data_IF_788308527195
#
_entry.id   IF_788308527195
#
_cell.length_a   1.000
_cell.length_b   1.000
_cell.length_c   1.000
_cell.angle_alpha   90.00
_cell.angle_beta   90.00
_cell.angle_gamma   90.00
#
_symmetry.space_group_name_H-M   'P 1'
#
loop_
_entity.id
_entity.type
_entity.pdbx_description
1 polymer ?
#
# COMPACT_ATOMS: atom_id res chain seq x y z
N UNK A 1 -17.36 -17.43 9.33
CA UNK A 1 -16.34 -18.40 8.32
C UNK A 1 -15.30 -17.99 7.48
N UNK A 2 -14.32 -18.84 7.14
CA UNK A 2 -13.62 -18.65 6.07
C UNK A 2 -14.39 -18.90 4.98
N UNK A 3 -13.67 -18.06 3.82
CA UNK A 3 -14.47 -18.28 2.43
C UNK A 3 -13.51 -19.07 1.65
N UNK A 4 -13.95 -20.01 1.00
CA UNK A 4 -12.89 -20.49 -0.10
C UNK A 4 -13.37 -20.36 -1.34
N UNK A 5 -12.49 -19.82 -2.51
CA UNK A 5 -12.50 -19.14 -3.62
C UNK A 5 -11.88 -19.38 -4.43
N UNK A 6 -12.34 -19.93 -6.00
CA UNK A 6 -11.09 -20.30 -6.75
C UNK A 6 -10.88 -18.51 -7.68
N UNK A 7 -9.85 -18.51 -7.73
CA UNK A 7 -9.81 -16.86 -7.87
C UNK A 7 -8.07 -16.51 -8.35
N UNK A 8 -7.91 -15.06 -8.92
CA UNK A 8 -6.51 -14.81 -9.46
C UNK A 8 -6.11 -14.30 -8.24
N UNK A 9 -4.66 -13.58 -8.04
CA UNK A 9 -4.22 -12.41 -7.14
C UNK A 9 -4.63 -10.97 -7.37
N UNK A 10 -4.90 -11.02 -8.70
CA UNK A 10 -5.45 -9.38 -8.69
C UNK A 10 -7.00 -9.15 -8.66
N UNK A 11 -7.57 -10.53 -8.70
CA UNK A 11 -9.11 -10.37 -8.49
C UNK A 11 -8.98 -10.41 -6.84
N UNK A 12 -7.97 -11.25 -6.27
CA UNK A 12 -8.28 -11.37 -4.80
C UNK A 12 -7.90 -10.07 -4.07
N UNK A 13 -7.01 -8.90 -4.76
CA UNK A 13 -6.69 -8.07 -4.22
C UNK A 13 -7.69 -6.84 -4.42
N UNK A 14 -8.51 -6.80 -5.51
CA UNK A 14 -9.71 -6.25 -5.94
C UNK A 14 -10.94 -6.27 -4.76
N UNK A 15 -11.19 -7.70 -4.80
CA UNK A 15 -11.96 -8.17 -3.63
C UNK A 15 -12.01 -8.04 -2.21
N UNK A 16 -10.34 -7.75 -1.75
CA UNK A 16 -10.02 -7.40 -0.59
C UNK A 16 -10.09 -5.79 -0.52
N UNK A 17 -9.62 -4.99 -1.21
CA UNK A 17 -10.13 -3.40 -1.53
C UNK A 17 -11.83 -3.46 -1.19
N UNK A 18 -12.70 -4.01 -2.05
CA UNK A 18 -13.93 -4.30 -2.03
C UNK A 18 -14.25 -4.13 -0.29
N UNK A 19 -14.34 -5.33 0.12
CA UNK A 19 -14.15 -5.99 1.72
C UNK A 19 -13.66 -4.76 2.81
N UNK A 20 -12.50 -4.09 2.47
CA UNK A 20 -12.01 -3.40 3.17
C UNK A 20 -12.75 -1.38 3.16
N UNK A 21 -13.83 -1.78 2.29
CA UNK A 21 -14.55 -0.60 2.32
C UNK A 21 -13.76 0.46 1.53
N UNK A 22 -13.05 0.23 -0.04
CA UNK A 22 -12.39 1.14 -0.55
C UNK A 22 -13.77 2.00 -1.63
N UNK A 23 -13.88 2.95 -1.25
CA UNK A 23 -15.06 3.68 -2.02
C UNK A 23 -14.86 4.60 -3.51
N UNK A 24 -13.04 4.26 -3.59
CA UNK A 24 -12.55 5.44 -5.02
C UNK A 24 -11.10 4.61 -5.22
N UNK A 25 -11.50 4.37 -6.82
CA UNK A 25 -10.69 3.96 -7.53
C UNK A 25 -10.51 5.04 -8.71
N UNK A 26 -8.95 5.48 -8.66
CA UNK A 26 -8.20 6.51 -9.82
C UNK A 26 -7.10 5.50 -10.88
N UNK A 27 -7.46 5.85 -11.88
CA UNK A 27 -6.32 4.40 -12.83
C UNK A 27 -6.60 5.10 -14.15
N UNK A 28 -5.51 4.14 -14.60
CA UNK A 28 -5.42 3.95 -16.03
C UNK A 28 -5.39 2.48 -16.35
N UNK A 29 -5.59 1.84 -17.37
CA UNK A 29 -5.26 0.52 -17.81
C UNK A 29 -4.30 0.54 -18.16
N UNK A 30 -3.23 -0.86 -17.02
CA UNK A 30 -1.62 -1.10 -17.57
C UNK A 30 -1.71 -2.81 -17.31
N UNK A 31 -0.93 -3.60 -17.96
CA UNK A 31 -0.67 -4.98 -17.78
C UNK A 31 0.36 -4.94 -17.15
N UNK A 32 0.18 -5.48 -16.21
CA UNK A 32 -0.42 -7.17 -15.78
C UNK A 32 -1.31 -6.57 -14.62
N UNK A 33 -2.11 -5.16 -14.53
CA UNK A 33 -3.29 -5.31 -13.07
C UNK A 33 -4.34 -4.36 -13.24
N UNK A 34 -4.50 -4.74 -14.65
CA UNK A 34 -5.99 -4.33 -15.38
C UNK A 34 -7.07 -4.90 -14.73
N UNK A 35 -6.86 -6.19 -14.42
CA UNK A 35 -7.96 -6.79 -13.87
C UNK A 35 -8.46 -6.22 -12.92
N UNK A 36 -7.78 -5.37 -11.84
CA UNK A 36 -8.29 -5.00 -10.38
C UNK A 36 -9.29 -3.74 -10.89
N UNK A 37 -8.63 -3.13 -11.60
CA UNK A 37 -9.90 -1.81 -12.64
C UNK A 37 -11.31 -2.35 -13.22
N UNK A 38 -10.76 -3.46 -13.80
CA UNK A 38 -11.94 -4.12 -14.23
C UNK A 38 -12.87 -4.23 -13.40
N UNK A 39 -12.70 -5.26 -12.33
CA UNK A 39 -13.68 -5.50 -11.25
C UNK A 39 -14.20 -4.64 -10.61
N UNK A 40 -13.41 -3.31 -9.84
CA UNK A 40 -13.72 -2.20 -9.35
C UNK A 40 -14.62 -1.57 -10.14
N UNK A 41 -14.21 -1.03 -11.60
CA UNK A 41 -15.28 -0.55 -12.24
C UNK A 41 -16.77 -1.08 -12.33
N UNK A 42 -16.94 -1.90 -12.40
CA UNK A 42 -18.43 -2.55 -11.81
C UNK A 42 -18.99 -2.58 -10.85
N UNK A 43 -17.94 -3.16 -10.01
CA UNK A 43 -18.73 -3.11 -8.46
C UNK A 43 -18.60 -1.71 -7.62
N UNK A 44 -17.68 -0.56 -7.99
CA UNK A 44 -17.78 0.17 -7.08
C UNK A 44 -19.02 1.19 -7.15
N UNK A 45 -19.19 1.53 -8.51
CA UNK A 45 -20.65 2.48 -9.17
C UNK A 45 -21.73 1.21 -8.58
N UNK A 46 -22.12 0.09 -8.45
CA UNK A 46 -23.07 -0.65 -8.14
C UNK A 46 -23.20 -0.69 -6.17
N UNK A 47 -22.40 -0.17 -5.58
CA UNK A 47 -22.18 0.04 -4.03
C UNK A 47 -22.54 1.79 -4.15
N UNK A 48 -23.06 2.45 -5.07
CA UNK A 48 -22.73 4.24 -4.87
C UNK A 48 -21.59 4.51 -4.47
N UNK A 49 -20.16 3.94 -4.58
CA UNK A 49 -18.92 4.29 -5.09
C UNK A 49 -18.05 4.85 -6.16
N UNK A 50 -16.75 5.24 -6.68
CA UNK A 50 -16.91 5.48 -7.94
C UNK A 50 -15.71 4.83 -8.03
N UNK A 51 -15.31 4.69 -9.72
CA UNK A 51 -13.79 3.91 -10.07
C UNK A 51 -13.85 5.03 -11.43
N UNK A 52 -12.87 5.84 -11.38
CA UNK A 52 -12.88 6.74 -12.92
C UNK A 52 -11.67 6.21 -13.58
N UNK A 53 -11.91 5.81 -14.33
CA UNK A 53 -10.68 5.66 -15.21
C UNK A 53 -10.07 7.28 -16.17
N UNK A 54 -8.63 7.25 -16.00
CA UNK A 54 -8.30 8.80 -16.75
C UNK A 54 -7.33 8.43 -18.11
N UNK A 55 -6.61 9.29 -18.09
CA UNK A 55 -6.43 9.70 -19.74
C UNK A 55 -4.38 8.92 -19.41
N UNK A 56 -4.49 9.30 -18.29
CA UNK A 56 -2.83 8.77 -17.68
C UNK A 56 -2.72 8.35 -16.50
N UNK A 57 -1.48 7.62 -15.65
CA UNK A 57 -1.74 7.53 -14.57
C UNK A 57 -1.23 8.61 -13.26
N UNK A 58 -1.21 9.95 -14.33
CA UNK A 58 -0.62 11.23 -13.45
C UNK A 58 -2.11 11.38 -12.90
N UNK A 59 -2.93 11.74 -13.81
CA UNK A 59 -4.04 12.38 -13.19
C UNK A 59 -4.88 11.09 -12.98
N UNK A 60 -4.90 9.42 -13.27
CA UNK A 60 -5.38 8.81 -12.31
C UNK A 60 -4.93 8.38 -10.86
N UNK A 61 -3.51 8.79 -10.63
CA UNK A 61 -3.34 9.15 -8.86
C UNK A 61 -3.68 10.78 -8.11
N UNK A 62 -3.90 11.27 -9.02
CA UNK A 62 -4.42 12.86 -8.52
C UNK A 62 -5.91 12.74 -8.24
N UNK A 63 -6.56 11.89 -9.15
CA UNK A 63 -8.03 11.57 -8.41
C UNK A 63 -8.02 10.82 -7.36
N UNK A 64 -7.11 9.77 -6.92
CA UNK A 64 -7.45 9.45 -6.20
C UNK A 64 -6.91 9.94 -4.71
N UNK A 65 -5.89 10.72 -5.03
CA UNK A 65 -5.52 11.35 -4.02
C UNK A 65 -6.42 12.34 -3.17
N UNK A 66 -7.61 12.86 -4.03
CA UNK A 66 -8.70 13.87 -4.08
C UNK A 66 -9.62 13.51 -3.53
N UNK A 67 -9.91 12.30 -3.97
CA UNK A 67 -10.99 11.24 -2.85
C UNK A 67 -10.56 11.18 -1.73
N UNK A 68 -9.37 10.47 -1.25
CA UNK A 68 -8.76 10.59 0.08
C UNK A 68 -8.81 11.46 0.99
N UNK A 69 -8.24 12.91 0.35
CA UNK A 69 -8.97 13.92 0.92
C UNK A 69 -9.99 14.73 0.94
N UNK A 70 -11.31 14.14 0.58
CA UNK A 70 -12.56 13.99 0.97
C UNK A 70 -12.85 12.64 1.78
N UNK A 71 -11.65 12.19 2.13
CA UNK A 71 -12.34 11.51 3.43
C UNK A 71 -12.65 10.01 2.96
N UNK A 72 -12.50 9.41 1.65
CA UNK A 72 -12.78 8.40 1.02
C UNK A 72 -11.33 7.39 1.02
N UNK A 73 -11.92 5.97 1.57
CA UNK A 73 -11.02 5.43 1.40
C UNK A 73 -10.87 4.85 -0.18
N UNK A 74 -9.41 5.04 -0.57
CA UNK A 74 -8.83 5.55 -2.38
C UNK A 74 -7.77 4.14 -2.26
N UNK A 75 -7.72 3.96 -3.89
CA UNK A 75 -6.95 3.18 -4.06
C UNK A 75 -6.77 3.36 -5.35
N UNK A 76 -5.30 3.23 -6.25
CA UNK A 76 -4.53 2.76 -7.41
C UNK A 76 -3.83 1.54 -7.46
N UNK A 77 -4.07 1.55 -9.02
CA UNK A 77 -3.18 -0.16 -9.32
C UNK A 77 -2.31 0.47 -10.69
N UNK A 78 -1.07 0.12 -10.79
CA UNK A 78 -0.63 0.18 -12.22
C UNK A 78 0.49 -1.11 -12.01
N UNK A 79 1.31 -0.65 -12.86
CA UNK A 79 2.78 -1.45 -13.33
C UNK A 79 4.09 -0.64 -14.16
N UNK A 80 5.20 -0.79 -13.49
CA UNK A 80 5.66 -0.67 -14.09
C UNK A 80 6.38 0.77 -14.97
N UNK A 81 6.50 1.87 -15.91
CA UNK A 81 6.29 2.76 -16.00
C UNK A 81 5.24 3.80 -15.42
N UNK A 82 3.95 2.59 -15.53
CA UNK A 82 2.98 3.97 -14.45
C UNK A 82 3.17 4.06 -13.50
N UNK A 83 3.85 3.13 -12.41
CA UNK A 83 4.38 3.75 -11.10
C UNK A 83 5.12 5.06 -11.59
N UNK A 84 6.50 5.03 -12.10
CA UNK A 84 7.20 5.95 -12.32
C UNK A 84 6.81 7.16 -12.82
N UNK A 85 5.29 6.95 -13.69
CA UNK A 85 4.73 8.40 -13.39
C UNK A 85 3.60 8.80 -12.21
N UNK A 86 3.34 8.16 -11.61
CA UNK A 86 2.83 8.46 -10.47
C UNK A 86 4.09 9.05 -9.18
N UNK A 87 5.44 9.22 -9.27
CA UNK A 87 6.17 9.47 -8.29
C UNK A 87 6.05 11.37 -8.13
N UNK A 88 6.17 12.04 -8.86
CA UNK A 88 5.31 13.25 -8.05
C UNK A 88 4.93 13.28 -7.33
N UNK A 89 3.32 12.96 -7.50
CA UNK A 89 2.14 13.19 -6.85
C UNK A 89 2.01 11.49 -5.58
N UNK A 90 2.91 10.72 -5.47
CA UNK A 90 3.39 10.24 -4.49
C UNK A 90 4.00 10.97 -3.75
N UNK A 91 5.03 11.73 -3.80
CA UNK A 91 5.78 12.73 -2.98
C UNK A 91 4.58 13.65 -2.71
N UNK A 92 3.34 14.06 -3.25
CA UNK A 92 2.61 14.78 -2.35
C UNK A 92 1.93 14.04 -1.20
N UNK A 93 1.96 12.67 -1.74
CA UNK A 93 0.73 11.79 -0.87
C UNK A 93 1.71 11.56 0.08
N UNK A 94 3.00 11.68 0.57
CA UNK A 94 3.51 11.33 1.53
C UNK A 94 3.80 12.67 2.80
N UNK A 95 4.10 14.05 2.04
CA UNK A 95 4.80 14.92 2.65
C UNK A 95 3.31 15.64 3.08
N UNK A 96 2.30 15.21 2.69
CA UNK A 96 0.40 15.90 2.74
C UNK A 96 -0.01 15.24 3.66
N UNK A 97 0.92 13.95 3.97
CA UNK A 97 -0.10 12.58 4.96
C UNK A 97 -1.41 12.22 4.53
N UNK A 98 -1.14 11.53 3.18
CA UNK A 98 -2.83 11.59 2.25
C UNK A 98 -2.58 9.50 1.97
N UNK A 99 -3.28 9.12 3.12
CA UNK A 99 -3.53 7.64 3.32
C UNK A 99 -4.02 6.92 1.75
N UNK A 100 -3.46 5.91 1.00
CA UNK A 100 -3.59 5.60 -0.73
C UNK A 100 -2.86 4.31 -0.44
N UNK A 101 -3.82 3.35 -0.80
CA UNK A 101 -2.69 1.81 -1.15
C UNK A 101 -2.97 2.03 -2.69
N UNK A 102 -1.89 1.80 -3.08
CA UNK A 102 -0.79 1.66 -4.33
C UNK A 102 -0.94 0.46 -4.27
N UNK A 103 -1.21 -0.72 -5.37
CA UNK A 103 -0.68 -1.54 -6.08
C UNK A 103 0.02 -1.43 -7.43
N UNK A 104 1.14 -1.98 -6.91
CA UNK A 104 2.46 -2.48 -8.23
C UNK A 104 2.52 -3.60 -8.34
N UNK A 105 1.08 -4.36 -9.22
CA UNK A 105 1.67 -5.90 -10.20
C UNK A 105 2.92 -5.42 -11.07
N UNK A 106 4.38 -6.17 -10.64
CA UNK A 106 5.27 -5.99 -10.68
C UNK A 106 5.95 -6.34 -12.11
N UNK A 107 6.41 -6.04 -13.17
CA UNK A 107 6.60 -6.49 -14.65
C UNK A 107 8.52 -6.06 -14.96
N UNK A 108 8.72 -6.89 -15.88
CA UNK A 108 10.07 -6.21 -16.25
C UNK A 108 10.11 -5.07 -17.05
N UNK A 109 11.11 -4.94 -16.38
CA UNK A 109 12.03 -3.24 -16.92
C UNK A 109 13.11 -2.94 -17.39
N UNK A 110 13.84 -2.09 -17.75
CA UNK A 110 13.74 -0.52 -17.87
C UNK A 110 12.18 -0.57 -18.64
N UNK A 111 12.00 0.83 -18.58
CA UNK A 111 10.94 1.85 -19.51
C UNK A 111 9.66 0.74 -19.61
N UNK A 112 9.16 0.77 -21.21
CA UNK A 112 7.93 -0.32 -20.98
C UNK A 112 7.97 -1.79 -20.89
N UNK A 113 9.60 -2.15 -20.98
CA UNK A 113 9.94 -3.50 -20.34
C UNK A 113 9.06 -4.51 -21.11
N UNK A 114 8.81 -5.41 -20.19
CA UNK A 114 8.17 -6.64 -20.59
C UNK A 114 6.61 -6.94 -19.79
N UNK A 115 5.73 -6.21 -20.51
CA UNK A 115 4.51 -6.33 -20.02
C UNK A 115 3.87 -7.65 -19.26
N UNK A 116 4.53 -9.03 -19.97
CA UNK A 116 3.50 -9.91 -19.50
C UNK A 116 4.99 -10.91 -19.09
N UNK A 117 5.91 -10.43 -18.50
CA UNK A 117 6.95 -11.17 -18.18
C UNK A 117 7.13 -10.99 -16.23
N UNK A 118 7.49 -12.27 -15.71
CA UNK A 118 7.44 -11.89 -14.09
C UNK A 118 9.35 -11.12 -13.68
N UNK A 119 8.67 -10.20 -12.93
CA UNK A 119 10.08 -9.33 -12.79
C UNK A 119 9.85 -9.27 -10.68
N UNK A 120 10.81 -8.66 -10.46
CA UNK A 120 10.80 -8.87 -8.52
C UNK A 120 12.01 -7.65 -8.39
N UNK A 121 11.97 -6.39 -9.41
CA UNK A 121 13.11 -5.55 -9.72
C UNK A 121 12.41 -4.23 -9.63
N UNK A 122 11.34 -3.79 -8.28
CA UNK A 122 10.68 -2.53 -8.38
C UNK A 122 10.89 -2.53 -6.49
N UNK A 123 11.32 -3.17 -6.08
CA UNK A 123 11.65 -2.81 -4.44
C UNK A 123 12.43 -1.73 -4.05
N UNK A 124 13.61 -1.16 -4.86
CA UNK A 124 14.00 0.02 -4.37
C UNK A 124 13.21 1.35 -5.55
N UNK A 125 12.30 1.36 -6.05
CA UNK A 125 11.23 2.13 -6.46
C UNK A 125 10.64 1.93 -5.32
N UNK A 126 10.06 1.15 -5.31
CA UNK A 126 8.76 1.12 -3.43
C UNK A 126 9.15 1.70 -2.37
N UNK A 127 10.57 1.56 -2.56
CA UNK A 127 11.44 2.20 -1.24
C UNK A 127 11.67 3.52 -1.48
N UNK A 128 12.13 4.38 -2.29
CA UNK A 128 12.29 5.49 -2.92
C UNK A 128 11.34 6.07 -3.97
N UNK A 129 9.94 5.81 -3.63
CA UNK A 129 8.80 6.05 -4.76
C UNK A 129 8.99 7.41 -5.30
N UNK A 130 9.57 8.55 -4.95
CA UNK A 130 9.86 9.83 -5.61
C UNK A 130 10.80 10.63 -5.30
N UNK A 131 11.57 11.75 -5.45
CA UNK A 131 12.91 12.51 -4.90
C UNK A 131 12.55 13.01 -3.45
N UNK A 132 13.82 13.04 -2.92
CA UNK A 132 13.79 13.35 -1.24
C UNK A 132 13.39 12.02 -0.51
N UNK A 133 13.48 12.95 0.42
CA UNK A 133 13.22 11.42 1.64
C UNK A 133 11.98 11.11 2.51
N UNK A 134 11.79 9.70 1.84
CA UNK A 134 10.35 9.41 2.64
C UNK A 134 10.59 7.96 2.89
N UNK A 135 9.79 7.51 4.50
CA UNK A 135 9.53 6.75 4.66
C UNK A 135 8.36 5.90 4.13
N UNK A 136 8.70 4.65 3.62
CA UNK A 136 7.48 3.47 2.37
C UNK A 136 7.31 2.72 3.73
N UNK A 137 6.05 2.28 3.19
CA UNK A 137 5.31 1.15 4.08
C UNK A 137 5.45 0.38 2.61
N UNK A 138 5.68 -1.10 2.81
CA UNK A 138 5.37 -1.77 1.19
C UNK A 138 5.43 -3.04 1.28
N UNK A 139 4.15 -3.60 1.11
CA UNK A 139 4.06 -5.20 1.61
C UNK A 139 4.06 -6.02 -0.05
N UNK A 140 4.74 -7.57 0.46
CA UNK A 140 4.79 -8.45 -0.40
C UNK A 140 4.14 -9.71 -0.04
N UNK A 141 2.87 -9.51 -0.68
CA UNK A 141 2.72 -11.17 -0.63
C UNK A 141 2.98 -12.04 -1.70
N UNK A 142 2.97 -13.50 -1.31
CA UNK A 142 3.89 -14.33 -1.38
C UNK A 142 2.83 -15.56 -1.90
N UNK A 143 1.37 -15.56 -1.53
CA UNK A 143 0.58 -16.45 -2.18
C UNK A 143 -0.97 -15.34 -2.51
N UNK A 144 -1.53 -16.48 -2.80
CA UNK A 144 -3.21 -15.72 -3.19
C UNK A 144 -3.99 -15.42 -1.81
N UNK A 145 -3.83 -16.32 -0.95
CA UNK A 145 -4.25 -15.81 0.48
C UNK A 145 -3.83 -14.54 1.21
N UNK A 146 -2.40 -14.41 0.77
CA UNK A 146 -1.81 -12.97 1.05
C UNK A 146 -2.24 -11.91 0.09
N UNK A 147 -2.62 -11.89 -1.66
CA UNK A 147 -3.06 -10.96 -2.33
C UNK A 147 -3.91 -10.48 -1.43
N UNK A 148 -5.11 -10.97 -0.64
CA UNK A 148 -6.28 -10.59 0.10
C UNK A 148 -6.01 -10.13 1.48
N UNK A 149 -5.33 -10.43 1.99
CA UNK A 149 -5.20 -10.39 3.65
C UNK A 149 -3.99 -8.93 3.53
N UNK A 150 -3.04 -8.86 2.76
CA UNK A 150 -2.39 -7.71 3.13
C UNK A 150 -2.94 -6.66 2.26
N UNK A 151 -3.80 -6.24 1.19
CA UNK A 151 -4.64 -5.54 0.45
C UNK A 151 -5.50 -5.16 1.61
N UNK A 152 -6.02 -5.84 2.52
CA UNK A 152 -7.32 -5.22 3.89
C UNK A 152 -6.02 -4.80 4.49
N UNK A 153 -4.54 -5.31 5.24
CA UNK A 153 -4.06 -4.40 5.33
C UNK A 153 -3.35 -3.11 5.09
N UNK A 154 -3.04 -2.98 4.00
CA UNK A 154 -2.84 -1.73 3.27
C UNK A 154 -3.47 -0.63 3.70
N UNK A 155 -5.06 -1.09 3.48
CA UNK A 155 -5.83 0.15 3.91
C UNK A 155 -5.83 0.44 5.43
N UNK A 156 -5.52 -0.53 5.90
CA UNK A 156 -5.81 -0.25 7.75
C UNK A 156 -4.55 0.35 7.97
N UNK A 157 -3.30 0.20 7.28
CA UNK A 157 -1.86 0.72 7.72
C UNK A 157 -1.92 2.54 7.30
N UNK A 158 -2.90 2.30 5.36
CA UNK A 158 -3.09 3.68 5.29
C UNK A 158 -3.42 4.86 6.19
N UNK A 159 -4.80 3.98 6.57
CA UNK A 159 -5.50 4.95 7.30
C UNK A 159 -4.77 5.18 8.97
N UNK A 160 -4.05 4.36 9.68
CA UNK A 160 -3.21 4.14 10.45
C UNK A 160 -2.10 5.44 10.72
N UNK A 161 -0.98 5.25 9.55
CA UNK A 161 0.05 6.06 9.43
C UNK A 161 0.02 7.04 8.28
N UNK A 162 -1.55 7.21 7.87
CA UNK A 162 -1.64 8.74 6.72
C UNK A 162 -0.99 8.75 6.00
N UNK A 163 -0.49 8.04 5.09
CA UNK A 163 0.33 7.98 3.71
C UNK A 163 -0.22 6.68 2.79
N UNK A 164 0.93 7.12 1.92
CA UNK A 164 0.31 5.62 0.19
C UNK A 164 1.06 4.76 1.37
N UNK A 165 0.28 3.48 0.80
CA UNK A 165 0.74 2.15 1.56
C UNK A 165 1.39 1.70 0.01
N UNK A 166 2.28 1.15 -0.11
CA UNK A 166 2.80 -0.37 -1.63
C UNK A 166 2.33 -1.34 -1.42
N UNK A 167 1.93 -2.03 -1.94
CA UNK A 167 1.82 -3.36 -2.23
C UNK A 167 2.75 -3.96 -3.70
N UNK A 168 3.76 -4.70 -3.44
CA UNK A 168 4.22 -5.48 -4.33
C UNK A 168 4.06 -6.66 -4.79
N UNK A 169 2.91 -6.82 -5.78
CA UNK A 169 2.20 -8.39 -6.51
C UNK A 169 3.35 -8.61 -7.12
N UNK A 170 3.52 -9.64 -7.41
CA UNK A 170 4.00 -10.56 -8.57
C UNK A 170 2.88 -10.78 -9.88
N UNK A 171 3.91 -10.65 -10.95
CA UNK A 171 2.61 -10.71 -11.89
C UNK A 171 2.38 -12.45 -11.72
N UNK A 172 3.31 -13.48 -11.83
CA UNK A 172 3.29 -14.74 -11.34
C UNK A 172 1.50 -14.94 -10.74
N UNK A 173 1.88 -14.37 -9.28
CA UNK A 173 0.87 -14.76 -8.38
C UNK A 173 -0.40 -13.90 -9.02
N UNK A 174 -0.54 -12.34 -9.51
CA UNK A 174 -1.35 -11.60 -10.15
C UNK A 174 -2.58 -12.24 -11.05
N UNK A 175 -1.88 -12.94 -11.83
CA UNK A 175 -2.73 -13.72 -12.78
C UNK A 175 -2.46 -15.94 -12.58
N UNK A 176 -2.08 -16.12 -11.37
CA UNK A 176 -1.96 -17.62 -11.34
C UNK A 176 -3.67 -17.90 -10.44
N UNK A 177 -4.11 -18.32 -11.25
CA UNK A 177 -5.31 -19.03 -10.58
C UNK A 177 -5.59 -20.33 -10.01
N UNK A 178 -5.98 -20.05 -8.51
CA UNK A 178 -5.93 -21.26 -7.77
C UNK A 178 -6.71 -20.92 -6.44
N UNK A 179 -7.01 -22.07 -5.56
CA UNK A 179 -7.95 -21.82 -4.06
C UNK A 179 -7.01 -21.20 -2.98
N UNK A 180 -8.02 -20.22 -2.79
CA UNK A 180 -7.49 -19.25 -1.80
C UNK A 180 -8.87 -19.46 -0.69
N UNK A 181 -8.23 -19.40 0.71
CA UNK A 181 -8.77 -19.47 1.90
C UNK A 181 -9.06 -18.12 2.50
N UNK A 182 -9.90 -17.50 2.55
CA UNK A 182 -9.69 -15.77 2.88
C UNK A 182 -10.75 -15.68 4.34
N UNK A 183 -10.52 -14.97 5.31
CA UNK A 183 -11.04 -14.26 6.61
C UNK A 183 -12.65 -14.11 5.82
N UNK A 184 -13.46 -14.32 6.93
CA UNK A 184 -15.09 -13.76 6.02
C UNK A 184 -14.67 -12.46 6.97
N UNK A 185 -16.00 -11.80 5.94
CA UNK A 185 -16.51 -10.21 5.99
C UNK A 185 -16.27 -9.53 7.45
N UNK A 186 -17.30 -10.19 7.85
CA UNK A 186 -17.20 -9.69 9.94
C UNK A 186 -15.90 -9.94 10.26
N UNK A 187 -15.09 -10.38 10.38
CA UNK A 187 -13.90 -10.57 10.32
C UNK A 187 -12.87 -9.35 10.17
N UNK A 188 -12.57 -9.19 8.79
CA UNK A 188 -12.10 -7.83 7.92
C UNK A 188 -13.35 -6.37 8.56
N UNK A 189 -14.44 -6.83 8.64
CA UNK A 189 -14.57 -5.52 9.03
C UNK A 189 -14.89 -5.13 11.10
N UNK A 190 -14.97 -6.52 11.29
CA UNK A 190 -14.14 -5.97 13.12
C UNK A 190 -12.79 -5.50 12.86
N UNK A 191 -11.76 -5.81 12.40
CA UNK A 191 -10.47 -5.67 12.39
C UNK A 191 -10.27 -4.05 11.59
N UNK A 192 -11.13 -3.35 11.00
CA UNK A 192 -10.90 -2.20 10.06
C UNK A 192 -10.60 -0.73 11.53
N UNK A 193 -9.56 -0.42 10.81
CA UNK A 193 -8.83 1.11 11.20
C UNK A 193 -9.53 2.04 10.88
N UNK A 194 -9.98 2.72 11.34
CA UNK A 194 -10.62 3.98 11.49
C UNK A 194 -9.90 5.59 11.23
N UNK A 195 -9.90 6.56 10.66
CA UNK A 195 -8.64 8.22 10.25
C UNK A 195 -9.06 8.33 11.44
N UNK A 196 -8.16 8.86 12.22
CA UNK A 196 -8.67 9.79 13.61
C UNK A 196 -9.42 11.24 13.06
N UNK A 197 -10.24 11.36 13.48
CA UNK A 197 -11.06 13.04 13.44
C UNK A 197 -10.79 13.58 14.68
N UNK A 198 -10.69 15.26 13.98
CA UNK A 198 -10.46 16.55 15.42
C UNK A 198 -11.88 16.57 15.49
N UNK A 199 -12.56 16.54 16.80
CA UNK A 199 -13.69 16.66 16.79
C UNK A 199 -13.68 18.10 18.13
N UNK A 200 -12.81 19.15 18.59
CA UNK A 200 -12.91 20.50 18.56
C UNK A 200 -13.09 21.32 18.41
N UNK A 201 -12.61 22.34 18.54
CA UNK A 201 -13.45 23.61 18.01
C UNK A 201 -12.33 23.79 16.85
N UNK A 202 -13.60 24.43 15.51
CA UNK A 202 -12.74 24.45 14.48
C UNK A 202 -12.21 25.60 13.97
N UNK A 203 -11.34 26.59 14.63
CA UNK A 203 -10.88 27.67 15.10
C UNK A 203 -9.08 27.13 15.77
N UNK A 204 -9.29 26.02 16.35
CA UNK A 204 -8.50 25.55 17.58
C UNK A 204 -7.76 24.30 16.16
N UNK A 205 -8.09 24.00 14.72
CA UNK A 205 -7.77 22.82 14.44
C UNK A 205 -6.58 23.19 13.35
N UNK A 206 -5.25 22.55 13.54
CA UNK A 206 -4.07 22.19 13.12
C UNK A 206 -3.57 20.75 12.49
N UNK A 207 -4.41 20.57 11.52
CA UNK A 207 -4.08 18.97 11.28
C UNK A 207 -2.58 18.73 11.67
N UNK A 208 -1.59 19.17 11.32
CA UNK A 208 -0.22 18.76 10.87
C UNK A 208 0.07 19.42 12.65
N UNK A 209 -0.26 20.04 13.78
CA UNK A 209 0.08 19.90 14.85
C UNK A 209 -0.29 18.89 15.78
N UNK A 210 0.59 17.95 15.49
CA UNK A 210 0.30 16.65 16.31
C UNK A 210 1.83 16.18 17.24
N UNK A 211 1.81 15.84 18.15
CA UNK A 211 2.93 14.82 18.28
C UNK A 211 3.84 14.25 17.44
N UNK A 212 5.04 14.75 18.22
CA UNK A 212 6.90 14.32 16.98
C UNK A 212 6.87 12.93 15.98
N UNK A 213 5.88 11.78 16.80
CA UNK A 213 6.05 10.28 16.23
C UNK A 213 4.58 10.30 16.00
N UNK A 214 3.53 11.29 15.93
CA UNK A 214 2.17 11.37 15.25
C UNK A 214 1.89 11.78 13.76
N UNK A 215 0.83 10.74 13.10
CA UNK A 215 0.65 11.09 11.77
C UNK A 215 -0.09 12.51 11.78
N UNK A 216 -0.44 13.31 11.23
CA UNK A 216 -1.64 14.51 10.80
C UNK A 216 -2.73 13.87 11.08
N UNK A 217 -3.86 14.77 11.77
CA UNK A 217 -5.65 14.76 11.81
C UNK A 217 -6.02 15.45 10.73
N UNK A 218 -6.22 14.94 9.42
CA UNK A 218 -7.13 15.81 8.51
C UNK A 218 -8.09 14.50 8.45
N UNK A 219 -8.90 15.92 8.56
CA UNK A 219 -10.71 15.71 8.69
C UNK A 219 -11.05 15.88 7.45
N UNK A 220 -12.10 15.37 6.77
CA UNK A 220 -12.42 15.15 5.55
C UNK A 220 -12.56 16.86 4.85
N UNK A 221 -12.17 16.76 3.60
CA UNK A 221 -12.50 18.46 2.83
C UNK A 221 -14.07 18.22 2.97
N UNK A 222 -14.93 19.92 2.86
CA UNK A 222 -16.09 19.93 2.93
C UNK A 222 -16.64 20.11 3.89
N UNK A 223 -16.08 19.04 5.16
CA UNK A 223 -16.79 19.03 6.76
C UNK A 223 -16.75 20.28 7.03
N UNK A 224 -16.34 21.34 6.57
CA UNK A 224 -16.53 22.62 7.59
C UNK A 224 -15.21 23.04 7.94
N UNK A 225 -14.37 22.32 7.97
CA UNK A 225 -12.97 22.46 8.53
C UNK A 225 -11.94 23.06 7.73
N UNK A 226 -11.02 24.51 7.62
CA UNK A 226 -10.57 24.50 6.83
C UNK A 226 -8.76 24.75 7.25
N UNK A 227 -8.08 24.16 6.38
CA UNK A 227 -6.56 24.25 6.68
C UNK A 227 -6.27 24.37 4.76
N UNK A 228 -4.93 24.68 4.69
CA UNK A 228 -4.05 24.50 3.71
C UNK A 228 -3.46 23.20 3.49
N UNK A 229 -3.62 22.79 2.17
CA UNK A 229 -3.33 21.65 1.19
C UNK A 229 -1.71 22.39 0.63
N UNK A 230 -0.88 21.47 0.29
CA UNK A 230 0.56 22.04 -0.63
C UNK A 230 1.40 20.69 -0.26
N UNK A 231 1.88 19.88 -1.69
CA UNK A 231 3.10 19.70 -1.28
C UNK A 231 4.66 20.22 -1.02
N UNK A 232 4.89 21.24 -0.79
CA UNK A 232 5.55 22.44 -0.02
C UNK A 232 6.05 21.64 1.18
N UNK A 233 7.05 22.26 2.11
CA UNK A 233 7.06 21.91 3.20
C UNK A 233 5.98 22.94 4.25
N UNK A 234 5.71 22.36 5.05
CA UNK A 234 4.42 23.28 5.41
C UNK A 234 4.28 23.22 7.34
N UNK A 235 3.76 24.16 8.08
CA UNK A 235 3.55 24.38 9.42
C UNK A 235 2.67 23.66 9.69
N UNK A 236 2.28 23.67 11.17
CA UNK A 236 1.36 22.98 11.82
C UNK A 236 -0.56 23.06 11.02
N UNK A 237 -0.63 24.18 10.70
CA UNK A 237 -1.52 24.79 9.41
C UNK A 237 -1.97 24.52 8.23
N UNK A 238 -0.82 23.90 7.94
CA UNK A 238 -0.63 23.22 6.06
C UNK A 238 -0.16 24.37 5.85
N UNK A 239 -0.34 25.86 6.22
CA UNK A 239 0.62 26.73 4.85
C UNK A 239 2.04 26.44 4.96
N UNK A 240 2.33 26.68 3.70
CA UNK A 240 3.92 26.93 3.30
C UNK A 240 4.87 27.49 4.23
N UNK A 241 5.93 26.88 4.87
CA UNK A 241 7.21 27.82 5.23
C UNK A 241 8.57 27.11 4.77
N UNK A 242 9.24 27.82 5.01
CA UNK A 242 11.33 27.95 4.54
C UNK A 242 11.73 28.06 5.83
N UNK A 243 11.11 27.85 7.24
CA UNK A 243 11.49 28.02 8.60
C UNK A 243 12.33 26.68 9.18
N UNK A 244 13.46 26.77 8.80
CA UNK A 244 14.42 25.52 8.96
C UNK A 244 14.07 24.34 10.57
N UNK A 245 13.32 25.16 11.45
CA UNK A 245 12.79 24.42 12.57
C UNK A 245 11.62 23.48 12.03
N UNK A 246 10.51 24.08 12.13
CA UNK A 246 9.46 23.66 11.07
C UNK A 246 9.81 22.74 10.04
N UNK A 247 11.13 22.98 9.18
CA UNK A 247 11.16 22.07 8.27
C UNK A 247 11.94 20.56 8.93
N UNK A 248 12.50 21.18 9.34
CA UNK A 248 13.21 19.54 10.10
C UNK A 248 11.81 18.72 10.99
N UNK A 249 11.65 19.76 11.78
CA UNK A 249 10.13 18.89 12.50
C UNK A 249 9.87 18.46 11.67
N UNK A 250 9.07 18.73 10.77
CA UNK A 250 8.33 17.86 9.46
C UNK A 250 8.84 16.78 9.38
N UNK A 251 10.04 16.73 8.95
CA UNK A 251 10.57 15.70 8.35
C UNK A 251 10.74 14.59 9.13
N UNK A 252 11.11 14.88 10.37
CA UNK A 252 11.73 14.10 11.66
C UNK A 252 10.27 13.60 12.04
N UNK A 253 9.18 14.08 12.02
CA UNK A 253 7.64 13.64 12.51
C UNK A 253 7.40 12.19 11.27
N UNK A 254 7.83 12.98 9.64
CA UNK A 254 7.25 11.88 9.07
C UNK A 254 7.73 10.91 8.94
N UNK A 255 8.94 10.37 9.58
CA UNK A 255 9.79 9.20 9.99
C UNK A 255 9.43 8.34 10.96
N UNK A 256 9.42 9.52 11.78
CA UNK A 256 8.94 8.82 13.19
C UNK A 256 7.93 8.59 13.57
N UNK A 257 6.93 8.46 13.06
CA UNK A 257 5.61 8.01 12.81
C UNK A 257 5.30 7.05 12.63
N UNK A 258 6.47 6.48 11.72
CA UNK A 258 6.25 4.89 11.14
C UNK A 258 7.61 4.01 12.20
N UNK A 259 8.67 4.94 12.64
CA UNK A 259 9.81 4.57 13.09
C UNK A 259 9.64 3.95 14.75
N UNK A 260 8.46 5.01 15.32
CA UNK A 260 8.07 4.64 16.75
C UNK A 260 7.13 3.37 17.00
N UNK A 261 6.63 2.76 15.72
CA UNK A 261 5.65 1.77 15.15
C UNK A 261 5.90 0.61 14.91
N UNK A 262 7.06 -0.06 14.59
CA UNK A 262 7.75 -0.75 13.96
C UNK A 262 7.01 -2.33 14.48
N UNK A 263 6.58 -2.36 15.28
CA UNK A 263 5.59 -3.99 16.14
C UNK A 263 4.18 -4.11 15.10
N UNK A 264 3.95 -2.63 15.12
CA UNK A 264 2.46 -2.85 14.44
C UNK A 264 2.92 -3.08 12.89
N UNK A 265 4.31 -2.52 11.97
CA UNK A 265 4.73 -3.10 10.95
C UNK A 265 5.26 -4.28 10.69
N UNK A 266 6.08 -4.77 11.33
CA UNK A 266 6.88 -5.88 10.64
C UNK A 266 5.99 -6.88 10.69
N UNK A 267 5.69 -7.56 9.98
CA UNK A 267 5.36 -9.12 9.74
C UNK A 267 6.27 -10.19 8.68
N UNK A 268 6.65 -10.43 9.08
CA UNK A 268 8.16 -11.88 8.46
C UNK A 268 7.63 -13.60 8.96
N UNK A 269 8.08 -14.14 8.29
CA UNK A 269 7.70 -15.55 8.00
C UNK A 269 9.21 -16.32 8.29
N UNK A 270 9.03 -16.73 9.49
CA UNK A 270 10.69 -18.24 9.67
C UNK A 270 10.00 -19.49 9.21
N UNK A 271 10.87 -20.12 8.13
CA UNK A 271 10.74 -21.41 8.07
C UNK A 271 11.78 -22.15 8.12
N UNK A 272 12.28 -22.98 9.36
CA UNK A 272 12.91 -24.16 9.87
C UNK A 272 14.07 -23.41 9.57
N UNK A 273 14.32 -22.37 10.14
CA UNK A 273 15.32 -20.94 10.90
C UNK A 273 16.12 -21.71 12.23
N UNK A 274 15.17 -22.14 13.28
CA UNK A 274 15.80 -22.75 14.47
C UNK A 274 16.97 -23.44 14.62
N UNK A 275 17.16 -24.27 13.40
CA UNK A 275 18.27 -25.07 13.31
C UNK A 275 19.00 -24.71 12.17
N UNK A 276 18.84 -23.71 11.46
CA UNK A 276 19.32 -23.72 9.95
C UNK A 276 20.72 -23.35 10.17
N UNK A 277 21.83 -24.09 9.78
CA UNK A 277 23.21 -23.29 9.09
C UNK A 277 23.16 -22.47 7.81
N UNK A 278 22.41 -22.49 7.55
CA UNK A 278 21.94 -21.58 5.47
C UNK A 278 20.63 -20.96 5.77
N UNK A 279 20.77 -19.51 5.84
CA UNK A 279 19.36 -18.86 5.91
C UNK A 279 19.01 -18.11 3.94
N UNK A 280 18.14 -18.64 3.40
CA UNK A 280 17.57 -17.91 2.41
C UNK A 280 17.04 -16.41 2.40
N UNK A 281 16.89 -15.36 2.05
CA UNK A 281 16.08 -14.48 2.48
C UNK A 281 15.27 -14.28 1.23
N UNK A 282 13.85 -15.04 0.98
CA UNK A 282 12.97 -15.02 0.12
C UNK A 282 12.06 -13.87 0.38
N UNK A 283 10.99 -13.38 -0.56
CA UNK A 283 9.67 -12.77 -0.85
C UNK A 283 9.42 -13.15 -1.90
N UNK A 284 8.01 -12.49 -1.86
CA UNK A 284 7.02 -12.81 -2.63
C UNK A 284 6.36 -14.65 -3.57
N UNK A 285 6.21 -14.39 -4.75
CA UNK A 285 6.12 -15.74 -5.37
C UNK A 285 7.23 -16.67 -4.89
N UNK A 286 8.44 -16.34 -5.00
CA UNK A 286 9.91 -16.72 -5.32
C UNK A 286 10.14 -17.86 -3.66
N UNK A 287 9.12 -17.18 -2.65
CA UNK A 287 9.30 -18.09 -1.35
C UNK A 287 8.62 -19.15 -1.42
N UNK A 288 7.47 -19.63 -2.83
CA UNK A 288 6.85 -20.92 -2.88
C UNK A 288 8.02 -21.63 -3.35
N UNK A 289 8.52 -21.74 -4.21
CA UNK A 289 9.87 -22.65 -5.05
C UNK A 289 10.78 -22.84 -3.66
N UNK A 290 11.14 -21.80 -3.35
CA UNK A 290 12.38 -21.83 -2.24
C UNK A 290 12.04 -22.78 -1.07
N UNK A 291 10.50 -22.99 -0.34
CA UNK A 291 10.36 -23.43 0.71
C UNK A 291 10.18 -24.72 0.09
N UNK A 292 9.39 -25.42 -1.12
CA UNK A 292 9.77 -26.57 -1.93
C UNK A 292 11.33 -26.86 -1.60
N UNK A 293 12.42 -26.54 -2.53
CA UNK A 293 13.58 -26.82 -2.35
C UNK A 293 14.04 -26.94 -0.86
N UNK A 294 13.83 -26.23 -0.16
CA UNK A 294 14.43 -26.03 1.73
C UNK A 294 13.48 -27.95 2.33
N UNK A 295 12.68 -27.90 1.67
CA UNK A 295 12.05 -29.69 1.93
C UNK A 295 12.78 -30.26 1.19
N UNK A 296 13.09 -30.31 0.22
CA UNK A 296 13.89 -31.30 -0.71
C UNK A 296 15.33 -31.98 0.09
N UNK A 297 16.23 -30.20 0.28
CA UNK A 297 17.27 -30.57 1.01
C UNK A 297 17.46 -30.88 2.00
N UNK A 298 16.13 -30.53 2.98
CA UNK A 298 16.34 -30.96 4.29
C UNK A 298 16.34 -32.71 4.29
N UNK A 299 15.67 -33.21 3.41
CA UNK A 299 15.52 -34.77 3.40
C UNK A 299 16.85 -35.09 3.53
N UNK A 300 17.42 -34.85 2.41
CA UNK A 300 19.15 -34.74 2.21
C UNK A 300 20.03 -34.12 3.08
N UNK A 301 19.84 -34.16 4.22
CA UNK A 301 20.20 -33.90 5.97
C UNK A 301 20.96 -32.34 5.86
N UNK A 302 20.63 -31.61 4.52
CA UNK A 302 21.03 -30.16 4.26
C UNK A 302 20.22 -29.23 5.74
N UNK A 303 21.04 -28.55 6.17
CA UNK A 303 20.15 -27.35 7.43
C UNK A 303 20.25 -26.20 7.08
N UNK A 304 18.77 -26.06 6.15
CA UNK A 304 18.62 -24.59 5.34
C UNK A 304 17.45 -23.82 5.83
N UNK A 305 16.93 -23.20 6.40
CA UNK A 305 15.77 -22.41 6.50
C UNK A 305 15.12 -20.88 5.46
N UNK A 306 14.38 -20.38 5.72
CA UNK A 306 14.22 -19.67 4.75
C UNK A 306 13.39 -18.37 6.37
N UNK A 307 14.18 -17.36 5.79
CA UNK A 307 13.56 -15.87 6.60
C UNK A 307 12.90 -15.30 5.11
N UNK A 308 11.25 -14.63 5.13
CA UNK A 308 10.64 -14.19 4.39
C UNK A 308 9.32 -12.92 5.26
N UNK A 309 10.38 -11.84 5.18
CA UNK A 309 9.11 -10.69 4.91
C UNK A 309 8.25 -10.65 3.89
N UNK A 310 7.18 -9.95 4.81
CA UNK A 310 5.92 -9.68 4.60
C UNK A 310 5.72 -7.94 4.09
N UNK A 311 6.25 -7.52 5.05
CA UNK A 311 6.68 -6.13 5.13
C UNK A 311 8.19 -5.71 5.00
N UNK A 312 8.47 -4.77 3.81
CA UNK A 312 9.67 -4.36 3.43
C UNK A 312 9.84 -2.98 3.60
N UNK A 313 10.61 -2.08 4.18
CA UNK A 313 10.83 -0.72 4.00
C UNK A 313 10.09 -0.37 4.92
#
# INVERSE_FOLDING_TARGET
>A
MARELISTGNELAAKAALDADVEFFGGYPITPSSEIMHILSSALPARGQACIQMEDEIAGICTAIGAAMSGKRSMTASSGPGISLKAENLGVGYISEIPLVVVNVMRGGPSTGLPTRVAQGDLLQARNPTHGDVKSITLVPGNLRECYTETVRAFNLADRFMQPVFILLDETIGHMSGKAVIPDLEEVQAGKISRRKFTGDKKDYKPYGVGADEPAILNPMFEGYRYHFTGLHHGPTGHPTEDAELCDALMKRLFNKVDAHLDELELNEEYMLEDADIMIIAYGSVSLGVTEAINRMRKEGIKVGMFRPLTIW
#
